data_IF_316141081812
#
_entry.id   IF_316141081812
#
_cell.length_a   1.000
_cell.length_b   1.000
_cell.length_c   1.000
_cell.angle_alpha   90.00
_cell.angle_beta   90.00
_cell.angle_gamma   90.00
#
_symmetry.space_group_name_H-M   'P 1'
#
loop_
_entity.id
_entity.type
_entity.pdbx_description
1 polymer ?
#
# COMPACT_ATOMS: atom_id res chain seq x y z
N UNK A 1 5.52 30.66 -68.95
CA UNK A 1 4.60 31.22 -67.59
C UNK A 1 4.34 30.49 -67.06
N UNK A 2 3.15 29.76 -67.37
CA UNK A 2 2.47 28.51 -66.50
C UNK A 2 2.99 27.61 -65.71
N UNK A 3 3.98 27.13 -66.78
CA UNK A 3 5.10 26.21 -66.32
C UNK A 3 5.84 26.41 -65.13
N UNK A 4 6.45 27.39 -64.77
CA UNK A 4 6.91 28.12 -64.22
C UNK A 4 6.04 28.21 -62.71
N UNK A 5 5.54 28.56 -62.87
CA UNK A 5 3.97 28.56 -61.94
C UNK A 5 3.88 27.26 -61.48
N UNK A 6 4.00 26.39 -62.18
CA UNK A 6 3.66 25.01 -61.42
C UNK A 6 4.67 24.63 -61.20
N UNK A 7 6.09 24.64 -61.60
CA UNK A 7 7.02 24.52 -60.79
C UNK A 7 7.75 24.79 -59.70
N UNK A 8 7.11 26.52 -59.26
CA UNK A 8 6.96 27.25 -58.14
C UNK A 8 5.75 26.57 -57.17
N UNK A 9 5.14 26.22 -57.61
CA UNK A 9 4.18 25.03 -56.48
C UNK A 9 4.98 24.06 -56.32
N UNK A 10 5.50 23.23 -57.15
CA UNK A 10 5.95 22.07 -56.85
C UNK A 10 7.19 22.42 -55.65
N UNK A 11 7.86 23.25 -55.89
CA UNK A 11 8.55 23.31 -54.88
C UNK A 11 8.46 24.23 -53.54
N UNK A 12 7.40 24.43 -53.89
CA UNK A 12 6.61 24.97 -52.43
C UNK A 12 5.82 24.10 -51.56
N UNK A 13 5.61 23.11 -52.45
CA UNK A 13 5.34 21.65 -51.76
C UNK A 13 6.16 20.60 -51.07
N UNK A 14 7.32 20.77 -51.70
CA UNK A 14 8.62 19.63 -51.22
C UNK A 14 9.18 20.52 -50.03
N UNK A 15 9.40 22.50 -50.12
CA UNK A 15 9.56 23.09 -49.12
C UNK A 15 8.90 22.68 -47.63
N UNK A 16 7.24 22.82 -47.79
CA UNK A 16 6.00 22.29 -46.48
C UNK A 16 6.37 20.63 -46.56
N UNK A 17 6.71 19.85 -46.98
CA UNK A 17 6.78 18.36 -46.59
C UNK A 17 8.80 18.81 -46.18
N UNK A 18 9.44 18.96 -46.31
CA UNK A 18 10.90 19.49 -45.86
C UNK A 18 10.22 19.72 -44.25
N UNK A 19 9.48 21.02 -44.20
CA UNK A 19 9.78 21.46 -42.78
C UNK A 19 9.25 20.32 -42.01
N UNK A 20 7.77 19.71 -42.04
CA UNK A 20 7.18 18.54 -41.61
C UNK A 20 7.90 17.75 -41.17
N UNK A 21 8.99 17.00 -42.37
CA UNK A 21 9.68 15.92 -41.95
C UNK A 21 10.78 16.69 -40.48
N UNK A 22 11.54 17.76 -40.93
CA UNK A 22 12.38 18.01 -39.99
C UNK A 22 11.63 18.59 -38.66
N UNK A 23 10.16 18.74 -38.47
CA UNK A 23 9.74 19.00 -37.53
C UNK A 23 9.20 17.44 -36.73
N UNK A 24 9.00 16.16 -37.27
CA UNK A 24 8.89 15.20 -37.57
C UNK A 24 10.31 14.66 -36.46
N UNK A 25 11.28 15.12 -37.30
CA UNK A 25 12.61 14.64 -36.76
C UNK A 25 13.02 14.63 -35.53
N UNK A 26 12.58 16.35 -35.54
CA UNK A 26 13.01 17.18 -34.01
C UNK A 26 12.42 16.25 -33.36
N UNK A 27 10.70 16.05 -32.75
CA UNK A 27 10.11 15.73 -32.33
C UNK A 27 10.55 14.10 -31.95
N UNK A 28 11.22 13.34 -32.62
CA UNK A 28 11.17 12.05 -32.31
C UNK A 28 12.80 11.88 -31.95
N UNK A 29 13.43 12.44 -32.20
CA UNK A 29 15.05 12.56 -31.19
C UNK A 29 14.58 13.24 -29.94
N UNK A 30 13.46 14.15 -29.50
CA UNK A 30 13.45 14.23 -28.39
C UNK A 30 12.43 13.16 -27.50
N UNK A 31 11.82 12.31 -28.22
CA UNK A 31 11.12 11.15 -27.58
C UNK A 31 12.35 10.05 -27.80
N UNK A 32 13.13 9.88 -28.16
CA UNK A 32 14.31 8.70 -28.23
C UNK A 32 15.16 9.14 -27.07
N UNK A 33 15.54 10.31 -26.87
CA UNK A 33 16.18 11.48 -25.48
C UNK A 33 15.45 10.80 -24.35
N UNK A 34 13.89 10.99 -24.23
CA UNK A 34 13.49 11.03 -23.57
C UNK A 34 13.12 8.88 -22.55
N UNK A 35 12.91 8.25 -23.91
CA UNK A 35 12.78 6.99 -24.01
C UNK A 35 14.09 6.24 -23.56
N UNK A 36 15.38 6.78 -24.04
CA UNK A 36 17.05 6.55 -23.07
C UNK A 36 16.63 6.61 -21.93
N UNK A 37 16.21 7.33 -20.98
CA UNK A 37 16.34 8.06 -19.58
C UNK A 37 15.43 7.14 -18.98
N UNK A 38 14.38 6.91 -19.99
CA UNK A 38 12.88 5.59 -19.20
C UNK A 38 13.56 4.57 -19.35
N UNK A 39 14.32 3.68 -20.12
CA UNK A 39 15.18 2.57 -20.75
C UNK A 39 16.47 2.64 -19.29
N UNK A 40 16.94 3.51 -18.95
CA UNK A 40 18.21 3.32 -17.90
C UNK A 40 17.12 3.49 -16.50
N UNK A 41 16.14 3.77 -16.10
CA UNK A 41 15.67 3.82 -14.98
C UNK A 41 15.32 2.18 -14.99
N UNK A 42 14.06 2.05 -15.72
CA UNK A 42 13.62 0.77 -16.00
C UNK A 42 14.92 -0.36 -16.14
N UNK A 43 15.98 -0.03 -16.10
CA UNK A 43 17.07 -1.25 -15.91
C UNK A 43 17.55 -1.43 -14.82
N UNK A 44 17.65 0.11 -14.24
CA UNK A 44 17.99 -0.12 -12.66
C UNK A 44 16.75 -0.61 -11.99
N UNK A 45 15.53 -0.51 -11.76
CA UNK A 45 14.39 -1.07 -11.20
C UNK A 45 14.43 -2.57 -11.61
N UNK A 46 14.92 -3.15 -12.96
CA UNK A 46 14.67 -4.56 -13.07
C UNK A 46 15.54 -5.32 -12.16
N UNK A 47 17.23 -4.68 -11.95
CA UNK A 47 18.38 -5.51 -11.30
C UNK A 47 17.81 -5.42 -9.72
N UNK A 48 16.99 -4.04 -9.35
CA UNK A 48 16.63 -4.28 -8.23
C UNK A 48 15.40 -4.84 -7.89
N UNK A 49 14.66 -5.56 -8.57
CA UNK A 49 13.89 -6.45 -8.34
C UNK A 49 14.69 -7.95 -8.42
N UNK A 50 15.37 -8.07 -9.20
CA UNK A 50 15.87 -9.49 -8.45
C UNK A 50 16.75 -9.39 -7.07
N UNK A 51 17.13 -8.25 -6.36
CA UNK A 51 17.46 -8.49 -5.32
C UNK A 51 16.30 -8.37 -4.42
N UNK A 52 14.96 -7.61 -4.63
CA UNK A 52 14.07 -8.05 -3.96
C UNK A 52 13.83 -9.46 -4.43
N UNK A 53 13.03 -10.15 -5.30
CA UNK A 53 12.62 -11.47 -5.51
C UNK A 53 13.96 -12.67 -4.30
N UNK A 54 15.36 -11.38 -4.22
CA UNK A 54 15.98 -13.31 -3.43
C UNK A 54 15.81 -13.27 -2.04
N UNK A 55 15.70 -12.18 -1.54
CA UNK A 55 15.03 -11.63 -0.07
C UNK A 55 13.63 -11.36 0.24
N UNK A 56 12.97 -11.79 -0.67
CA UNK A 56 11.33 -11.60 -0.21
C UNK A 56 11.07 -13.13 0.69
N UNK A 57 11.38 -13.97 0.33
CA UNK A 57 11.18 -15.12 1.32
C UNK A 57 11.56 -14.54 2.94
N UNK A 58 12.73 -13.80 3.14
CA UNK A 58 12.81 -13.68 4.76
C UNK A 58 12.07 -12.71 4.92
N UNK A 59 11.59 -11.34 4.30
CA UNK A 59 10.66 -10.25 4.72
C UNK A 59 9.25 -10.81 4.91
N UNK A 60 9.24 -12.03 3.84
CA UNK A 60 7.62 -11.67 3.99
C UNK A 60 7.95 -12.67 5.81
N UNK A 61 8.41 -13.85 5.81
CA UNK A 61 8.84 -13.93 6.80
C UNK A 61 8.25 -13.55 8.45
N UNK A 62 9.75 -12.86 8.22
CA UNK A 62 9.70 -11.31 9.42
C UNK A 62 8.29 -10.65 9.45
N UNK A 63 7.88 -9.94 8.10
CA UNK A 63 6.37 -9.32 8.43
C UNK A 63 5.07 -10.40 8.85
N UNK A 64 5.27 -11.64 8.04
CA UNK A 64 3.99 -12.37 8.71
C UNK A 64 4.35 -13.30 10.45
N UNK A 65 5.87 -13.15 10.72
CA UNK A 65 5.37 -12.96 12.26
C UNK A 65 4.91 -11.94 13.52
N UNK A 66 5.35 -11.21 12.63
CA UNK A 66 5.16 -9.60 13.42
C UNK A 66 3.24 -9.78 12.88
N UNK A 67 2.77 -9.97 12.39
CA UNK A 67 1.41 -9.86 12.22
C UNK A 67 0.98 -10.71 12.75
N UNK A 68 0.92 -11.83 12.68
CA UNK A 68 0.46 -13.57 13.73
C UNK A 68 0.87 -12.94 15.52
N UNK A 69 1.99 -12.68 15.81
CA UNK A 69 2.13 -12.44 17.30
C UNK A 69 2.92 -11.32 17.75
N UNK A 70 2.91 -9.80 17.04
CA UNK A 70 3.29 -9.17 17.92
C UNK A 70 1.86 -8.28 18.04
N UNK A 71 1.20 -8.33 17.64
CA UNK A 71 -0.47 -7.65 17.90
C UNK A 71 -0.49 -7.03 19.43
N UNK A 72 -0.52 -8.19 20.53
CA UNK A 72 -1.19 -8.08 22.02
C UNK A 72 0.49 -7.09 22.48
N UNK A 73 1.64 -6.65 22.27
CA UNK A 73 2.68 -6.54 22.70
C UNK A 73 2.39 -4.50 21.79
N UNK A 74 3.64 -4.41 23.40
CA UNK A 74 3.86 -2.90 23.10
C UNK A 74 5.23 -2.60 22.44
N UNK A 75 5.44 -1.36 22.10
CA UNK A 75 6.15 -0.55 20.94
C UNK A 75 7.83 -1.28 21.36
N UNK A 76 8.21 -1.23 22.69
CA UNK A 76 9.66 -1.85 23.08
C UNK A 76 9.29 -3.49 23.08
N UNK A 77 8.61 -3.95 22.84
CA UNK A 77 8.33 -5.82 23.34
C UNK A 77 8.35 -6.16 21.70
N UNK A 78 7.61 -5.40 20.69
CA UNK A 78 7.21 -5.37 19.12
C UNK A 78 9.00 -5.16 18.49
N UNK A 79 9.76 -4.13 18.63
CA UNK A 79 11.22 -4.28 18.62
C UNK A 79 12.02 -5.41 19.00
N UNK A 80 11.87 -5.67 20.35
CA UNK A 80 13.20 -6.91 20.85
C UNK A 80 12.75 -8.26 19.98
N UNK A 81 11.38 -8.53 19.82
CA UNK A 81 11.14 -9.76 19.49
C UNK A 81 11.43 -9.29 17.66
N UNK A 82 11.59 -8.25 16.95
CA UNK A 82 11.91 -8.57 15.68
C UNK A 82 13.30 -8.17 15.54
N UNK A 83 13.73 -7.54 16.41
CA UNK A 83 15.63 -8.38 16.73
C UNK A 83 15.61 -9.26 16.74
N UNK A 84 15.17 -10.00 17.39
CA UNK A 84 15.36 -11.69 17.97
C UNK A 84 15.04 -12.50 16.65
N UNK A 85 14.47 -12.22 15.78
CA UNK A 85 13.76 -12.62 14.63
C UNK A 85 14.53 -12.08 13.71
N UNK A 86 14.97 -11.21 13.64
CA UNK A 86 16.04 -10.63 12.18
C UNK A 86 17.55 -11.44 12.66
N UNK A 87 17.91 -11.43 13.83
CA UNK A 87 19.29 -12.36 14.41
C UNK A 87 19.10 -13.62 14.48
N UNK A 88 17.41 -14.55 14.05
CA UNK A 88 17.95 -15.84 14.14
C UNK A 88 17.57 -16.38 12.31
N UNK A 89 17.06 -15.39 11.94
CA UNK A 89 16.97 -15.46 10.60
C UNK A 89 18.07 -15.31 9.71
N UNK A 90 19.10 -14.61 10.43
CA UNK A 90 20.49 -13.56 9.86
C UNK A 90 21.38 -15.36 9.81
N UNK A 91 21.07 -15.81 11.53
CA UNK A 91 21.98 -17.17 11.75
C UNK A 91 21.72 -18.65 10.60
N UNK A 92 20.49 -18.81 10.58
CA UNK A 92 20.13 -19.78 9.03
C UNK A 92 20.55 -19.24 7.87
N UNK A 93 21.08 -17.96 7.59
CA UNK A 93 21.73 -17.68 6.32
C UNK A 93 20.48 -17.43 5.33
N UNK A 94 19.53 -17.08 5.94
CA UNK A 94 18.23 -16.73 5.04
C UNK A 94 18.51 -15.31 4.29
N UNK A 95 17.95 -15.08 2.95
CA UNK A 95 18.49 -13.80 2.89
C UNK A 95 17.19 -12.98 2.72
N UNK A 96 17.65 -11.48 3.71
CA UNK A 96 16.12 -10.49 4.09
C UNK A 96 16.94 -9.35 4.03
N UNK A 97 16.26 -8.33 3.85
CA UNK A 97 17.09 -6.61 4.02
C UNK A 97 16.59 -6.16 5.28
N UNK A 98 18.35 -6.16 5.50
CA UNK A 98 18.82 -6.24 7.18
C UNK A 98 17.51 -4.53 7.69
N UNK A 99 17.49 -3.63 7.03
CA UNK A 99 16.80 -2.24 6.78
C UNK A 99 15.30 -2.44 6.84
N UNK A 100 14.50 -3.67 6.46
CA UNK A 100 13.21 -3.70 6.16
C UNK A 100 11.93 -2.73 7.31
N UNK A 101 11.43 -1.18 6.67
CA UNK A 101 10.73 -0.40 7.08
C UNK A 101 9.35 -1.53 7.08
N UNK A 102 8.90 -2.15 7.72
CA UNK A 102 8.18 -3.15 8.15
C UNK A 102 6.47 -1.97 7.73
N UNK A 103 6.50 -1.31 8.08
CA UNK A 103 5.08 -0.31 7.70
C UNK A 103 5.03 0.05 6.23
N UNK A 104 5.96 0.44 5.43
CA UNK A 104 6.59 0.31 4.10
C UNK A 104 6.34 -0.31 3.37
N UNK A 105 6.51 -1.85 3.76
CA UNK A 105 6.37 -2.91 3.07
C UNK A 105 5.12 -3.93 3.19
N UNK A 106 4.11 -3.21 4.28
CA UNK A 106 2.97 -3.87 4.55
C UNK A 106 1.50 -2.96 3.97
N UNK A 107 2.10 -1.35 3.90
CA UNK A 107 1.22 -0.82 3.60
C UNK A 107 1.49 0.38 2.34
N UNK A 108 0.45 0.69 1.11
CA UNK A 108 1.07 1.78 0.89
C UNK A 108 1.10 2.74 1.17
N UNK A 109 1.74 4.80 0.42
CA UNK A 109 1.55 5.66 0.94
C UNK A 109 -0.29 6.11 0.85
N UNK A 110 -0.65 6.11 -0.17
CA UNK A 110 -2.33 6.49 -0.54
C UNK A 110 -3.00 5.65 0.87
N UNK A 111 -2.50 4.45 1.17
CA UNK A 111 -3.50 3.89 2.41
C UNK A 111 -3.19 4.69 3.72
N UNK A 112 -1.95 5.00 4.21
CA UNK A 112 -1.14 5.48 5.04
C UNK A 112 -2.71 6.88 5.52
N UNK A 113 -2.29 7.28 4.41
CA UNK A 113 -2.66 9.01 4.07
C UNK A 113 -4.62 8.66 4.39
N UNK A 114 -5.44 7.70 4.03
CA UNK A 114 -6.28 7.07 4.04
C UNK A 114 -6.46 6.99 5.56
N UNK A 115 -5.49 6.38 5.98
CA UNK A 115 -5.84 5.75 7.76
C UNK A 115 -6.28 7.42 8.62
N UNK A 116 -4.56 8.77 7.98
CA UNK A 116 -4.71 9.57 8.74
C UNK A 116 -5.86 10.51 8.99
N UNK A 117 -7.05 10.47 7.29
CA UNK A 117 -7.72 11.23 7.47
C UNK A 117 -8.82 10.70 8.42
N UNK A 118 -9.34 9.26 8.22
CA UNK A 118 -9.84 8.77 9.21
C UNK A 118 -9.85 8.56 10.72
N UNK A 119 -8.49 9.63 11.48
CA UNK A 119 -8.48 9.92 12.61
C UNK A 119 -7.46 8.93 13.31
N UNK A 120 -7.23 8.40 12.69
CA UNK A 120 -5.82 7.39 12.78
C UNK A 120 -4.35 8.53 13.22
N UNK A 121 -3.94 8.38 14.50
CA UNK A 121 -2.71 9.06 14.96
C UNK A 121 -1.30 8.74 14.11
N UNK A 122 -0.46 9.47 14.18
CA UNK A 122 0.30 9.92 13.20
C UNK A 122 1.88 9.10 14.05
N UNK A 123 1.23 7.83 14.31
CA UNK A 123 2.79 7.14 14.98
C UNK A 123 3.00 6.05 14.42
N UNK A 124 3.88 5.39 14.66
CA UNK A 124 4.25 4.15 14.59
C UNK A 124 3.41 3.08 14.64
N UNK A 125 3.40 2.65 15.96
CA UNK A 125 2.32 1.89 16.87
C UNK A 125 0.97 1.84 16.19
N UNK A 126 0.41 3.33 15.97
CA UNK A 126 -1.00 2.82 15.71
C UNK A 126 -0.70 2.78 14.09
N UNK A 127 0.02 3.41 13.26
CA UNK A 127 0.02 2.43 11.90
C UNK A 127 0.36 1.37 11.58
N UNK A 128 1.37 0.86 12.53
CA UNK A 128 1.16 -0.61 12.89
C UNK A 128 0.24 -1.44 12.99
N UNK A 129 -0.74 -0.89 14.55
CA UNK A 129 -2.34 -1.81 14.29
C UNK A 129 -3.17 -1.37 13.52
N UNK A 130 -2.81 -0.26 12.14
CA UNK A 130 -3.92 0.06 11.31
C UNK A 130 -3.64 -1.50 10.17
N UNK A 131 -1.99 -1.34 10.10
CA UNK A 131 -1.62 -3.07 8.75
C UNK A 131 -2.09 -4.22 9.73
N UNK A 132 -2.26 -4.44 11.25
CA UNK A 132 -2.73 -5.36 11.38
C UNK A 132 -4.24 -5.72 11.06
N UNK A 133 -4.58 -4.66 11.05
CA UNK A 133 -6.52 -4.56 11.36
C UNK A 133 -6.93 -4.55 9.95
N UNK A 134 -6.17 -4.29 8.94
CA UNK A 134 -6.55 -4.49 7.73
C UNK A 134 -6.07 -5.81 6.77
N UNK A 135 -5.24 -6.30 7.54
CA UNK A 135 -4.33 -7.92 6.87
C UNK A 135 -4.71 -8.90 7.83
N UNK A 136 -5.33 -8.67 8.79
CA UNK A 136 -5.48 -9.89 10.12
C UNK A 136 -6.57 -11.11 8.96
N UNK A 137 -6.11 -12.61 9.89
CA UNK A 137 -6.49 -14.07 9.25
C UNK A 137 -7.52 -14.04 10.20
N UNK A 138 -7.67 -13.86 11.64
CA UNK A 138 -8.36 -14.22 12.58
C UNK A 138 -8.98 -12.39 13.17
N UNK A 139 -10.07 -12.73 13.42
CA UNK A 139 -11.33 -11.29 13.65
C UNK A 139 -10.47 -11.02 14.81
N UNK A 140 -9.58 -9.22 14.52
CA UNK A 140 -8.70 -8.32 15.76
C UNK A 140 -9.73 -8.56 16.63
N UNK A 141 -9.24 -8.85 18.33
CA UNK A 141 -9.92 -8.15 19.50
C UNK A 141 -8.94 -7.26 19.78
N UNK A 142 -9.12 -6.42 19.66
CA UNK A 142 -8.69 -4.77 19.99
C UNK A 142 -8.84 -4.22 22.11
N UNK A 143 -7.55 -4.03 22.13
CA UNK A 143 -7.33 -3.44 23.59
C UNK A 143 -7.33 -2.11 23.28
N UNK A 144 -8.65 -0.99 23.54
CA UNK A 144 -8.76 -0.04 23.36
C UNK A 144 -9.13 1.11 24.64
N UNK A 145 -8.18 1.64 25.40
CA UNK A 145 -8.79 2.16 26.48
C UNK A 145 -8.83 3.65 26.27
N UNK A 146 -8.53 4.42 24.67
CA UNK A 146 -8.57 5.61 24.84
C UNK A 146 -9.93 6.08 23.82
N UNK A 147 -10.17 5.11 23.24
CA UNK A 147 -11.58 4.26 22.37
C UNK A 147 -11.21 5.22 20.60
N UNK A 148 -9.57 5.28 20.31
CA UNK A 148 -9.78 6.34 19.51
C UNK A 148 -9.53 4.86 18.14
N UNK A 149 -8.40 4.06 18.23
CA UNK A 149 -8.98 3.21 17.75
C UNK A 149 -10.56 2.73 16.80
N UNK A 150 -11.71 3.08 17.13
CA UNK A 150 -12.76 2.07 17.74
C UNK A 150 -13.49 3.07 17.26
N UNK A 151 -13.31 4.50 17.31
CA UNK A 151 -13.59 5.34 16.12
C UNK A 151 -12.66 6.15 14.87
N UNK A 152 -11.35 5.54 14.58
CA UNK A 152 -10.82 5.15 13.56
C UNK A 152 -11.51 4.17 12.62
N UNK A 153 -11.86 3.11 13.21
CA UNK A 153 -13.05 2.03 12.70
C UNK A 153 -14.27 2.34 12.15
N UNK A 154 -15.07 2.59 13.32
CA UNK A 154 -16.04 3.41 12.36
C UNK A 154 -16.02 4.54 11.51
N UNK A 155 -15.31 5.08 10.91
CA UNK A 155 -14.67 6.22 10.14
C UNK A 155 -14.37 5.11 8.97
N UNK A 156 -13.32 4.74 9.19
CA UNK A 156 -12.97 3.73 8.11
C UNK A 156 -13.94 2.60 6.89
N UNK A 157 -14.96 2.61 7.69
CA UNK A 157 -16.10 1.69 7.55
C UNK A 157 -17.47 2.16 7.45
N UNK A 158 -17.43 3.38 7.29
CA UNK A 158 -18.65 4.37 7.50
C UNK A 158 -19.15 4.39 6.35
N UNK A 159 -18.48 3.66 4.72
CA UNK A 159 -19.45 3.71 3.69
C UNK A 159 -19.81 2.37 3.40
N UNK A 160 -19.37 1.51 4.26
CA UNK A 160 -19.81 0.06 4.26
C UNK A 160 -21.02 -0.61 5.60
N UNK A 161 -22.01 0.41 6.08
CA UNK A 161 -22.81 0.61 6.97
C UNK A 161 -22.75 -0.22 8.47
N UNK A 162 -21.29 -0.07 8.87
CA UNK A 162 -20.90 -0.52 10.20
C UNK A 162 -21.81 -0.46 11.26
N UNK A 163 -21.68 -1.53 12.12
CA UNK A 163 -22.45 -1.38 13.24
C UNK A 163 -22.11 -1.37 14.17
N UNK A 164 -22.11 -0.54 15.64
CA UNK A 164 -21.31 -0.78 16.43
C UNK A 164 -22.60 -1.27 17.70
N UNK A 165 -22.42 -2.32 18.23
CA UNK A 165 -23.09 -2.96 19.18
C UNK A 165 -21.82 -3.12 20.86
N UNK A 166 -22.76 -4.13 21.82
CA UNK A 166 -22.22 -4.65 22.73
C UNK A 166 -22.75 -6.32 23.27
N UNK A 167 -22.38 -6.99 23.74
CA UNK A 167 -22.20 -8.29 24.26
C UNK A 167 -23.87 -7.72 25.30
N UNK A 168 -23.68 -7.25 25.93
CA UNK A 168 -24.64 -6.51 26.99
C UNK A 168 -25.59 -5.99 25.99
N UNK A 169 -26.24 -5.82 24.95
CA UNK A 169 -27.20 -5.15 24.40
C UNK A 169 -28.46 -6.40 24.13
N UNK A 170 -29.83 -5.91 24.46
CA UNK A 170 -30.55 -7.37 23.97
C UNK A 170 -30.74 -7.36 22.28
N UNK A 171 -30.34 -6.34 21.64
CA UNK A 171 -30.08 -6.36 20.14
C UNK A 171 -28.69 -7.13 19.94
N UNK A 172 -28.09 -7.40 20.12
CA UNK A 172 -26.65 -7.98 19.84
C UNK A 172 -26.74 -9.51 19.13
N UNK A 173 -27.32 -9.90 19.16
CA UNK A 173 -27.78 -11.02 18.31
C UNK A 173 -28.55 -10.94 17.35
N UNK A 174 -29.73 -9.91 16.96
CA UNK A 174 -30.06 -9.52 15.38
C UNK A 174 -29.12 -8.63 14.88
N UNK A 175 -28.34 -8.14 15.61
CA UNK A 175 -27.47 -6.83 14.95
C UNK A 175 -26.40 -8.36 14.34
N UNK A 176 -25.98 -9.07 15.21
CA UNK A 176 -24.60 -10.00 14.53
C UNK A 176 -25.28 -11.18 13.01
N UNK A 177 -27.02 -11.37 13.92
CA UNK A 177 -27.25 -11.74 12.63
C UNK A 177 -27.54 -11.50 11.17
N UNK A 178 -27.40 -9.77 11.24
CA UNK A 178 -28.38 -8.97 10.12
C UNK A 178 -26.81 -8.82 9.33
N UNK A 179 -25.73 -8.58 10.45
CA UNK A 179 -24.02 -8.45 9.86
C UNK A 179 -23.53 -9.13 9.29
N UNK A 180 -23.79 -10.92 9.50
CA UNK A 180 -23.64 -11.90 8.53
C UNK A 180 -24.56 -12.36 7.51
N UNK A 181 -25.50 -11.99 7.93
CA UNK A 181 -26.69 -11.98 6.34
C UNK A 181 -26.15 -10.94 4.95
N UNK A 182 -26.07 -9.82 5.72
CA UNK A 182 -25.92 -8.97 4.81
C UNK A 182 -24.10 -8.58 4.44
N UNK A 183 -23.00 -9.33 4.88
CA UNK A 183 -21.87 -9.07 4.94
C UNK A 183 -21.41 -7.62 5.16
N UNK A 184 -22.30 -6.98 6.59
CA UNK A 184 -22.01 -5.70 6.73
C UNK A 184 -20.35 -6.28 8.00
N UNK A 185 -19.79 -4.88 8.64
CA UNK A 185 -18.86 -4.98 9.33
C UNK A 185 -19.38 -4.25 10.80
N UNK A 186 -18.83 -5.34 11.89
CA UNK A 186 -19.75 -5.06 12.88
C UNK A 186 -18.81 -5.05 14.28
N UNK A 187 -18.45 -3.85 14.76
CA UNK A 187 -17.56 -3.77 15.88
C UNK A 187 -18.54 -4.11 17.54
N UNK A 188 -18.55 -4.17 18.11
CA UNK A 188 -18.63 -5.45 19.20
C UNK A 188 -17.96 -4.96 20.52
N UNK A 189 -18.51 -4.19 21.61
CA UNK A 189 -17.64 -3.54 22.35
C UNK A 189 -17.85 -4.50 23.59
N UNK A 190 -17.53 -4.20 25.06
CA UNK A 190 -17.35 -5.11 26.10
C UNK A 190 -17.32 -6.47 26.05
N UNK A 191 -16.22 -6.98 25.23
CA UNK A 191 -15.81 -8.94 25.16
C UNK A 191 -15.54 -9.27 26.64
N UNK A 192 -15.15 -7.99 27.93
CA UNK A 192 -15.14 -8.36 29.02
C UNK A 192 -16.12 -9.62 29.58
N UNK A 193 -17.34 -9.29 29.08
CA UNK A 193 -18.66 -9.53 29.57
C UNK A 193 -19.14 -11.26 28.49
N UNK A 194 -17.93 -11.68 27.69
CA UNK A 194 -18.23 -13.07 27.29
C UNK A 194 -18.53 -14.11 27.67
N UNK A 195 -19.85 -14.53 27.40
CA UNK A 195 -20.04 -16.15 28.01
C UNK A 195 -19.30 -16.93 27.21
#
# INVERSE_FOLDING_TARGET
KLEYADLIAQAQAIKTDLTNVESKVERSVALLKSLFAEQQRWELTSQSFLTQISTMVGDVLLCSAFMAYAGYYDQITRQQLFKTWTHHIDQKKINFHHQIARVEYLSNADERLRWQANSLPVDDLCTENAIMLKRFNRFPLIIDPSGQAAEFIMHAYQDKKITKTSFLDDSFRKNLESALRFGNPLVVQDVERYD
#
